data_IF_272327075068
#
_entry.id   IF_272327075068
#
_cell.length_a   1.000
_cell.length_b   1.000
_cell.length_c   1.000
_cell.angle_alpha   90.00
_cell.angle_beta   90.00
_cell.angle_gamma   90.00
#
_symmetry.space_group_name_H-M   'P 1'
#
loop_
_entity.id
_entity.type
_entity.pdbx_description
1 polymer ?
#
# COMPACT_ATOMS: atom_id res chain seq x y z
N UNK A 1 44.49 -4.96 -34.32
CA UNK A 1 43.66 -5.92 -33.18
C UNK A 1 42.23 -5.59 -33.22
N UNK A 2 41.40 -6.83 -33.66
CA UNK A 2 40.00 -6.48 -34.13
C UNK A 2 39.20 -7.43 -33.25
N UNK A 3 38.77 -6.18 -32.01
CA UNK A 3 37.91 -7.00 -31.33
C UNK A 3 36.37 -7.19 -31.78
N UNK A 4 35.76 -8.43 -31.97
CA UNK A 4 34.84 -9.07 -32.15
C UNK A 4 34.07 -9.21 -30.68
N UNK A 5 32.66 -8.15 -31.05
CA UNK A 5 32.11 -8.30 -29.61
C UNK A 5 30.77 -9.68 -30.37
N UNK A 6 30.21 -10.43 -29.69
CA UNK A 6 29.62 -11.00 -29.39
C UNK A 6 28.61 -11.17 -29.30
N UNK A 7 27.51 -11.34 -30.67
CA UNK A 7 26.05 -10.58 -30.65
C UNK A 7 25.25 -11.36 -28.71
N UNK A 8 25.15 -10.58 -28.13
CA UNK A 8 23.97 -10.67 -26.90
C UNK A 8 23.17 -10.58 -27.75
N UNK A 9 22.30 -11.73 -27.79
CA UNK A 9 20.31 -11.64 -27.84
C UNK A 9 19.99 -10.70 -26.44
N UNK A 10 19.55 -9.35 -27.05
CA UNK A 10 18.51 -8.34 -26.44
C UNK A 10 17.49 -9.30 -26.34
N UNK A 11 17.21 -10.17 -25.15
CA UNK A 11 16.09 -10.90 -24.97
C UNK A 11 14.82 -8.90 -24.56
N UNK A 12 14.24 -8.88 -25.50
CA UNK A 12 13.12 -8.01 -25.49
C UNK A 12 12.38 -8.91 -24.25
N UNK A 13 12.43 -8.36 -22.83
CA UNK A 13 11.54 -8.87 -22.20
C UNK A 13 10.26 -7.93 -22.79
N UNK A 14 9.43 -8.64 -23.41
CA UNK A 14 7.79 -8.34 -23.83
C UNK A 14 7.04 -8.73 -21.96
N UNK A 15 7.15 -6.79 -21.63
CA UNK A 15 6.48 -6.64 -20.29
C UNK A 15 4.86 -6.75 -21.20
N UNK A 16 4.56 -8.17 -20.50
CA UNK A 16 2.82 -8.23 -20.87
C UNK A 16 1.77 -7.63 -19.67
N UNK A 17 2.03 -6.18 -20.49
CA UNK A 17 1.00 -5.53 -19.76
C UNK A 17 -0.33 -6.02 -19.24
N UNK A 18 -0.57 -6.28 -18.28
CA UNK A 18 -1.98 -6.65 -17.71
C UNK A 18 -3.16 -5.90 -18.16
N UNK A 19 -4.06 -6.03 -19.18
CA UNK A 19 -5.01 -5.09 -19.81
C UNK A 19 -5.61 -4.77 -18.16
N UNK A 20 -6.26 -3.05 -18.44
CA UNK A 20 -6.64 -2.67 -17.79
C UNK A 20 -8.22 -2.95 -17.88
N UNK A 21 -8.74 -3.13 -16.67
CA UNK A 21 -10.36 -3.35 -16.18
C UNK A 21 -10.80 -2.54 -15.66
N UNK A 22 -11.84 -1.74 -15.73
CA UNK A 22 -12.38 -0.40 -15.55
C UNK A 22 -13.74 -1.61 -14.70
N UNK A 23 -14.46 -2.20 -14.32
CA UNK A 23 -15.20 -3.14 -13.76
C UNK A 23 -14.47 -3.90 -12.68
N UNK A 24 -13.75 -3.95 -12.78
CA UNK A 24 -12.87 -4.92 -11.96
C UNK A 24 -13.17 -4.68 -10.16
N UNK A 25 -13.51 -5.82 -9.55
CA UNK A 25 -14.34 -6.21 -8.76
C UNK A 25 -12.73 -6.55 -7.58
N UNK A 26 -12.94 -6.81 -6.53
CA UNK A 26 -12.39 -7.50 -5.22
C UNK A 26 -13.01 -9.18 -5.28
N UNK A 27 -13.73 -9.48 -5.75
CA UNK A 27 -14.25 -10.63 -6.18
C UNK A 27 -13.52 -11.26 -7.39
N UNK A 28 -13.79 -10.46 -8.62
CA UNK A 28 -12.68 -10.79 -10.11
C UNK A 28 -10.99 -10.64 -9.43
N UNK A 29 -10.91 -10.21 -8.87
CA UNK A 29 -9.39 -10.18 -8.62
C UNK A 29 -8.96 -11.39 -7.88
N UNK A 30 -9.67 -11.59 -6.90
CA UNK A 30 -9.79 -13.12 -5.94
C UNK A 30 -9.37 -13.92 -6.85
N UNK A 31 -10.71 -14.35 -7.70
CA UNK A 31 -10.11 -15.30 -9.15
C UNK A 31 -9.43 -15.16 -9.77
N UNK A 32 -8.79 -14.40 -10.17
CA UNK A 32 -7.77 -14.20 -11.28
C UNK A 32 -6.48 -14.21 -10.39
N UNK A 33 -6.34 -14.34 -9.00
CA UNK A 33 -5.29 -14.63 -8.59
C UNK A 33 -5.61 -15.87 -7.75
N UNK A 34 -6.38 -16.48 -7.63
CA UNK A 34 -6.59 -17.73 -7.25
C UNK A 34 -6.60 -18.06 -5.60
N UNK A 35 -7.16 -16.79 -4.93
CA UNK A 35 -7.52 -16.35 -3.80
C UNK A 35 -8.50 -17.18 -3.31
N UNK A 36 -8.17 -18.02 -2.39
CA UNK A 36 -9.74 -18.89 -1.70
C UNK A 36 -10.91 -17.75 -0.70
N UNK A 37 -12.04 -17.87 -1.41
CA UNK A 37 -12.99 -17.29 -0.23
C UNK A 37 -12.67 -17.07 1.25
N UNK A 38 -12.24 -18.35 2.15
CA UNK A 38 -11.56 -18.70 2.79
C UNK A 38 -10.89 -17.82 3.66
N UNK A 39 -9.76 -17.25 2.91
CA UNK A 39 -8.78 -16.16 2.91
C UNK A 39 -9.39 -14.70 3.56
N UNK A 40 -10.30 -14.58 4.61
CA UNK A 40 -10.91 -13.63 4.97
C UNK A 40 -10.22 -12.06 5.33
N UNK A 41 -9.11 -13.08 6.20
CA UNK A 41 -8.22 -11.79 6.34
C UNK A 41 -7.72 -10.79 5.28
N UNK A 42 -6.87 -11.83 4.26
CA UNK A 42 -6.16 -11.08 3.07
C UNK A 42 -7.42 -10.12 2.27
N UNK A 43 -8.80 -10.54 2.51
CA UNK A 43 -9.51 -10.06 1.40
C UNK A 43 -10.31 -9.06 1.73
N UNK A 44 -10.20 -9.03 3.37
CA UNK A 44 -10.67 -7.84 4.25
C UNK A 44 -9.30 -6.50 3.94
N UNK A 45 -8.32 -7.72 4.36
CA UNK A 45 -6.95 -6.24 3.69
C UNK A 45 -7.12 -5.42 2.21
N UNK A 46 -7.58 -6.56 1.50
CA UNK A 46 -7.61 -6.02 0.18
C UNK A 46 -8.78 -5.17 -0.08
N UNK A 47 -9.89 -5.23 0.13
CA UNK A 47 -11.28 -4.66 0.79
C UNK A 47 -11.02 -3.16 1.12
N UNK A 48 -10.11 -2.90 2.10
CA UNK A 48 -9.57 -1.67 3.16
C UNK A 48 -8.69 -0.90 2.39
N UNK A 49 -7.56 -1.78 0.98
CA UNK A 49 -6.51 -0.68 0.25
C UNK A 49 -6.60 -0.84 -1.12
N UNK A 50 -7.38 -1.51 -1.10
CA UNK A 50 -8.01 -1.91 -3.22
C UNK A 50 -9.25 -1.28 -2.93
N UNK A 51 -9.50 0.17 -2.74
CA UNK A 51 -10.89 1.12 -2.89
C UNK A 51 -10.76 1.92 -4.24
N UNK A 52 -10.48 1.69 -4.90
CA UNK A 52 -10.70 2.32 -6.24
C UNK A 52 -10.40 1.19 -7.76
N UNK A 53 -10.72 1.62 -9.21
CA UNK A 53 -10.27 0.48 -10.00
C UNK A 53 -9.08 0.74 -10.03
N UNK A 54 -8.52 1.92 -10.21
CA UNK A 54 -7.03 1.98 -10.32
C UNK A 54 -6.30 0.90 -9.57
N UNK A 55 -6.34 1.03 -7.86
CA UNK A 55 -5.38 0.23 -7.13
C UNK A 55 -5.76 -0.78 -7.13
N UNK A 56 -6.74 -1.32 -7.68
CA UNK A 56 -7.46 -2.81 -8.20
C UNK A 56 -6.49 -3.50 -9.19
N UNK A 57 -5.88 -2.62 -10.63
CA UNK A 57 -5.70 -2.68 -10.91
C UNK A 57 -3.98 -2.75 -11.23
N UNK A 58 -3.84 -1.63 -10.33
CA UNK A 58 -2.04 -1.68 -10.19
C UNK A 58 -1.85 -2.50 -9.04
N UNK A 59 -2.76 -3.19 -8.50
CA UNK A 59 -2.38 -4.19 -7.55
C UNK A 59 -2.26 -6.31 -8.26
N UNK A 60 -3.02 -6.06 -9.43
CA UNK A 60 -3.64 -7.09 -10.07
C UNK A 60 -2.15 -6.64 -11.36
N UNK A 61 -1.56 -6.34 -11.59
CA UNK A 61 -0.24 -5.81 -12.31
C UNK A 61 1.21 -6.33 -11.72
N UNK A 62 1.39 -5.78 -10.90
CA UNK A 62 1.98 -5.81 -9.71
C UNK A 62 2.33 -7.12 -8.75
N UNK A 63 0.93 -8.18 -8.45
CA UNK A 63 1.00 -9.21 -8.38
C UNK A 63 1.56 -10.64 -9.07
N UNK A 64 1.78 -10.24 -10.58
CA UNK A 64 2.84 -11.32 -11.36
C UNK A 64 3.89 -11.89 -10.97
N UNK A 65 4.72 -9.95 -10.08
CA UNK A 65 6.06 -10.75 -9.57
C UNK A 65 6.09 -10.49 -7.95
N UNK A 66 4.64 -10.51 -7.21
CA UNK A 66 4.91 -10.54 -5.79
C UNK A 66 4.95 -11.68 -5.19
N UNK A 67 6.05 -11.87 -4.23
CA UNK A 67 5.33 -13.33 -3.41
C UNK A 67 4.57 -13.62 -2.73
N UNK A 68 4.04 -12.58 -2.29
CA UNK A 68 2.54 -12.62 -1.56
C UNK A 68 1.54 -11.86 -1.56
N UNK A 69 0.63 -11.86 -1.90
CA UNK A 69 -0.67 -10.52 -1.90
C UNK A 69 -0.74 -9.56 -0.84
N UNK A 70 -0.12 -10.50 0.22
CA UNK A 70 -0.50 -9.22 1.65
C UNK A 70 1.35 -8.25 1.78
N UNK A 71 1.75 -9.02 1.12
CA UNK A 71 3.59 -8.62 0.99
C UNK A 71 3.23 -7.12 0.41
N UNK A 72 2.66 -7.30 -0.91
CA UNK A 72 2.59 -6.45 -1.99
C UNK A 72 2.05 -5.43 -1.22
N UNK A 73 0.50 -5.82 -0.22
CA UNK A 73 -0.39 -4.66 -0.26
C UNK A 73 0.19 -3.79 1.23
N UNK A 74 1.26 -4.68 2.00
CA UNK A 74 2.02 -4.03 2.59
C UNK A 74 3.35 -2.94 2.13
N UNK A 75 3.77 -3.33 0.80
CA UNK A 75 4.52 -2.78 0.26
C UNK A 75 3.87 -1.04 -0.44
N UNK A 76 2.66 -1.64 -1.11
CA UNK A 76 1.75 -0.30 -1.63
C UNK A 76 1.79 1.20 -0.48
N UNK A 77 1.43 0.01 0.22
CA UNK A 77 0.35 1.11 1.38
C UNK A 77 2.11 1.78 2.17
N UNK A 78 3.23 1.32 2.35
CA UNK A 78 4.37 1.74 2.50
C UNK A 78 4.47 3.39 1.47
N UNK A 79 5.07 2.39 -0.03
CA UNK A 79 4.78 3.43 -0.63
C UNK A 79 4.27 4.59 -0.37
N UNK A 80 2.78 4.37 -0.86
CA UNK A 80 1.96 5.84 -0.10
C UNK A 80 2.04 6.50 1.12
N UNK A 81 2.27 6.03 2.34
CA UNK A 81 2.87 6.69 3.40
C UNK A 81 4.06 6.99 2.83
N UNK A 82 5.04 7.21 2.41
CA UNK A 82 6.42 7.45 2.04
C UNK A 82 6.29 8.54 1.32
N UNK A 83 5.04 8.53 0.39
CA UNK A 83 5.01 9.56 -0.90
C UNK A 83 3.74 10.85 -0.29
N UNK A 84 3.04 10.56 0.35
CA UNK A 84 2.71 11.73 0.47
C UNK A 84 2.18 11.55 2.30
N UNK A 85 2.81 11.24 3.14
CA UNK A 85 2.72 11.21 4.39
C UNK A 85 3.97 12.06 4.86
N UNK A 86 3.66 12.61 6.09
CA UNK A 86 4.47 13.57 6.89
C UNK A 86 5.74 13.11 7.04
N UNK A 87 6.88 14.20 6.44
CA UNK A 87 8.73 13.66 6.18
C UNK A 87 9.28 14.33 7.69
N UNK A 88 8.51 14.95 8.30
CA UNK A 88 9.14 15.64 9.56
C UNK A 88 8.05 15.55 11.05
N UNK A 89 8.49 15.24 11.87
CA UNK A 89 7.81 15.74 13.09
C UNK A 89 6.74 16.91 13.65
N UNK A 90 7.78 18.09 13.17
CA UNK A 90 7.21 19.62 13.11
C UNK A 90 6.06 19.15 13.07
N UNK A 91 6.01 19.12 11.20
CA UNK A 91 5.23 19.55 10.30
C UNK A 91 3.51 18.36 10.96
N UNK A 92 3.89 17.46 11.23
CA UNK A 92 2.70 16.70 11.68
C UNK A 92 1.81 17.32 12.93
N UNK A 93 2.76 17.65 13.93
CA UNK A 93 2.41 18.09 14.83
C UNK A 93 1.54 19.65 14.68
N UNK A 94 1.70 20.33 14.21
CA UNK A 94 1.37 21.72 13.66
C UNK A 94 0.22 21.19 12.85
N UNK A 95 -0.16 20.28 12.14
CA UNK A 95 -1.34 20.04 11.79
C UNK A 95 -2.13 19.26 12.82
N UNK A 96 -1.48 18.27 13.15
CA UNK A 96 -2.25 17.69 14.67
C UNK A 96 -2.91 18.57 15.42
N UNK A 97 -2.55 19.47 15.40
CA UNK A 97 -2.98 20.71 16.70
C UNK A 97 -4.17 21.58 16.18
N UNK A 98 -3.71 21.56 15.08
CA UNK A 98 -4.88 22.42 14.20
C UNK A 98 -6.41 21.14 13.91
N UNK A 99 -5.65 20.27 12.87
CA UNK A 99 -7.23 19.23 12.93
C UNK A 99 -6.38 17.50 13.01
N UNK A 100 -6.90 17.38 14.18
CA UNK A 100 -6.06 16.09 14.41
C UNK A 100 -6.70 15.11 13.21
N UNK A 101 -7.97 15.16 13.32
CA UNK A 101 -8.40 14.03 11.92
C UNK A 101 -7.81 13.67 10.53
N UNK A 102 -7.60 15.15 10.06
CA UNK A 102 -6.91 15.34 8.50
C UNK A 102 -5.51 15.10 9.08
N UNK A 103 -4.94 15.42 10.26
CA UNK A 103 -3.01 15.18 10.83
C UNK A 103 -3.60 13.19 10.43
N UNK A 104 -4.11 12.85 10.86
CA UNK A 104 -3.99 11.23 10.83
C UNK A 104 -4.25 10.55 9.44
N UNK A 105 -5.36 11.22 8.97
CA UNK A 105 -5.36 10.80 7.45
C UNK A 105 -4.50 11.04 6.81
N UNK A 106 -3.51 11.96 6.56
CA UNK A 106 -2.93 12.31 6.19
C UNK A 106 -1.13 11.38 6.79
N UNK A 107 -1.53 11.07 8.03
CA UNK A 107 -0.43 10.24 8.72
C UNK A 107 -0.10 8.48 8.20
N UNK A 108 -1.12 8.12 7.56
CA UNK A 108 -1.77 7.10 7.71
C UNK A 108 -1.98 6.55 6.31
N UNK A 109 -2.24 7.23 5.27
CA UNK A 109 -3.03 7.32 3.71
C UNK A 109 -4.44 6.37 3.92
N UNK A 110 -5.31 6.83 5.63
CA UNK A 110 -6.64 6.22 5.30
C UNK A 110 -7.61 6.55 5.98
N UNK A 111 -8.89 6.45 6.39
CA UNK A 111 -9.52 6.99 6.92
C UNK A 111 -9.14 7.19 8.48
N UNK A 112 -9.58 8.71 9.25
CA UNK A 112 -9.27 8.07 10.87
C UNK A 112 -10.53 8.39 11.27
N UNK A 113 -10.46 6.65 11.49
CA UNK A 113 -11.79 6.37 12.36
C UNK A 113 -12.02 6.97 13.84
N UNK A 114 -12.69 7.05 14.57
CA UNK A 114 -12.74 7.57 15.76
C UNK A 114 -11.95 6.75 16.85
N UNK A 115 -12.19 5.88 17.13
CA UNK A 115 -11.56 4.57 18.03
C UNK A 115 -9.66 4.80 17.35
N UNK A 116 -9.55 4.81 16.21
CA UNK A 116 -7.86 5.61 16.10
C UNK A 116 -7.77 6.81 16.70
N UNK A 117 -8.01 7.11 16.35
CA UNK A 117 -7.94 8.58 17.11
C UNK A 117 -8.29 9.04 18.90
N UNK A 118 -8.76 7.84 19.13
CA UNK A 118 -8.64 7.51 20.75
C UNK A 118 -7.38 6.88 21.45
N UNK A 119 -7.55 5.64 20.62
CA UNK A 119 -5.89 4.91 20.65
C UNK A 119 -4.85 6.19 20.96
N UNK A 120 -4.79 7.04 20.14
CA UNK A 120 -3.32 7.86 20.43
C UNK A 120 -3.98 9.19 20.92
N UNK A 121 -4.80 9.33 21.70
CA UNK A 121 -5.15 10.27 22.33
C UNK A 121 -4.08 11.08 23.87
N UNK A 122 -3.14 9.55 24.03
CA UNK A 122 -2.11 10.01 24.77
C UNK A 122 -0.73 10.88 24.56
N UNK A 123 -0.81 11.88 24.45
CA UNK A 123 0.71 12.51 23.76
C UNK A 123 1.21 12.50 22.95
N UNK A 124 1.90 13.72 22.09
CA UNK A 124 1.72 13.65 20.47
C UNK A 124 3.61 12.96 20.03
N UNK A 125 3.85 12.73 21.12
CA UNK A 125 5.61 11.91 21.05
C UNK A 125 4.79 10.39 21.09
N UNK A 126 3.99 9.83 22.21
CA UNK A 126 3.73 8.28 21.52
C UNK A 126 2.91 8.27 20.17
N UNK A 127 2.30 9.49 19.87
CA UNK A 127 1.16 9.06 18.38
C UNK A 127 2.24 9.63 17.45
N UNK A 128 3.12 10.11 16.97
CA UNK A 128 4.33 10.14 16.33
C UNK A 128 4.95 8.77 16.22
N UNK A 129 5.56 8.28 17.48
CA UNK A 129 6.44 7.50 17.73
C UNK A 129 5.96 6.13 17.56
N UNK A 130 4.35 6.10 17.87
CA UNK A 130 4.07 4.28 17.55
C UNK A 130 3.09 4.43 15.96
N UNK A 131 2.69 5.49 15.51
CA UNK A 131 2.80 5.71 14.21
C UNK A 131 3.65 5.46 13.49
N UNK A 132 4.71 5.97 13.52
CA UNK A 132 6.03 5.11 12.83
C UNK A 132 6.48 3.99 13.47
N UNK A 133 6.51 3.34 14.17
CA UNK A 133 6.36 1.98 14.93
C UNK A 133 6.32 0.94 14.06
N UNK A 134 4.85 1.67 14.12
CA UNK A 134 3.43 0.65 13.42
C UNK A 134 3.51 0.54 11.93
N UNK A 135 4.43 1.25 11.47
CA UNK A 135 4.82 1.41 9.98
C UNK A 135 5.58 -0.08 9.86
N UNK A 136 5.82 -0.44 10.33
CA UNK A 136 6.69 -1.82 11.05
C UNK A 136 5.73 -2.97 11.09
N UNK A 137 5.06 -2.73 11.10
CA UNK A 137 3.96 -4.17 12.03
C UNK A 137 2.86 -3.75 12.16
N UNK A 138 1.60 -4.49 10.95
CA UNK A 138 0.27 -4.53 11.57
C UNK A 138 0.47 -6.37 11.11
N UNK A 139 1.01 -6.82 12.13
CA UNK A 139 0.37 -8.47 12.19
C UNK A 139 -0.24 -8.30 13.82
N UNK A 140 -1.52 -8.64 13.57
CA UNK A 140 -2.41 -8.83 14.57
C UNK A 140 -4.08 -9.10 14.46
#
# INVERSE_FOLDING_TARGET
>A
MTITLNNQEVVTMTTTEIPYHSDLTIEKLCYFLDISPKATILINSMQFMLNTAERLNEFLNRSTFAKHPLSLLTKMRKEDIDAHGYKDKTTFVYDYYRNKKMAFEKLFQEEALQWKMDKYRTGILNAFTIATLSKVSIHT
#
